data_IF_925587362338
#
_entry.id   IF_925587362338
#
_cell.length_a   1.000
_cell.length_b   1.000
_cell.length_c   1.000
_cell.angle_alpha   90.00
_cell.angle_beta   90.00
_cell.angle_gamma   90.00
#
_symmetry.space_group_name_H-M   'P 1'
#
loop_
_entity.id
_entity.type
_entity.pdbx_description
1 polymer ?
#
# COMPACT_ATOMS: atom_id res chain seq x y z
N UNK A 1 -0.97 13.16 -17.45
CA UNK A 1 -0.70 13.92 -15.98
C UNK A 1 -2.33 12.79 -15.22
N UNK A 2 -1.12 13.00 -13.73
CA UNK A 2 -2.19 12.94 -12.77
C UNK A 2 -3.72 13.20 -13.16
N UNK A 3 -3.24 14.85 -13.54
CA UNK A 3 -4.76 15.76 -13.86
C UNK A 3 -5.67 15.48 -14.74
N UNK A 4 -5.07 14.54 -15.40
CA UNK A 4 -6.31 13.58 -16.19
C UNK A 4 -6.64 12.07 -15.89
N UNK A 5 -6.51 11.84 -14.97
CA UNK A 5 -6.97 10.74 -14.61
C UNK A 5 -8.40 10.56 -13.46
N UNK A 6 -9.18 10.34 -14.29
CA UNK A 6 -10.80 9.99 -13.56
C UNK A 6 -9.94 8.86 -12.36
N UNK A 7 -10.36 9.26 -11.23
CA UNK A 7 -10.04 8.54 -10.21
C UNK A 7 -11.05 7.31 -9.82
N UNK A 8 -11.75 7.67 -10.59
CA UNK A 8 -13.75 6.88 -9.63
C UNK A 8 -13.32 5.76 -10.90
N UNK A 9 -12.46 5.77 -12.08
CA UNK A 9 -12.18 4.60 -12.55
C UNK A 9 -11.55 3.58 -12.52
N UNK A 10 -10.45 3.75 -11.44
CA UNK A 10 -9.55 2.85 -10.77
C UNK A 10 -10.55 2.14 -9.34
N UNK A 11 -10.34 0.93 -9.09
CA UNK A 11 -10.83 0.35 -8.24
C UNK A 11 -9.40 0.19 -6.81
N UNK A 12 -8.14 0.48 -7.19
CA UNK A 12 -7.18 0.87 -5.75
C UNK A 12 -6.06 1.90 -6.15
N UNK A 13 -5.67 2.58 -5.32
CA UNK A 13 -4.61 3.05 -5.61
C UNK A 13 -3.24 2.35 -4.38
N UNK A 14 -2.07 2.43 -5.78
CA UNK A 14 -1.20 1.62 -5.39
C UNK A 14 0.11 2.68 -5.30
N UNK A 15 0.98 2.91 -4.07
CA UNK A 15 1.99 3.72 -3.93
C UNK A 15 3.33 2.77 -3.72
N UNK A 16 4.08 3.38 -4.89
CA UNK A 16 5.39 2.83 -4.66
C UNK A 16 6.61 3.50 -3.78
N UNK A 17 7.63 2.41 -3.43
CA UNK A 17 8.54 3.53 -2.37
C UNK A 17 9.84 4.37 -3.09
N UNK A 18 11.15 3.85 -2.26
CA UNK A 18 11.70 4.78 -2.65
C UNK A 18 11.65 6.35 -1.96
N UNK A 19 12.63 6.79 -1.41
CA UNK A 19 12.84 7.40 -0.46
C UNK A 19 12.61 9.03 -0.97
N UNK A 20 13.07 9.48 -1.94
CA UNK A 20 12.48 10.54 -2.63
C UNK A 20 11.09 10.92 -3.19
N UNK A 21 10.91 9.70 -4.51
CA UNK A 21 9.19 9.31 -4.92
C UNK A 21 8.33 9.57 -3.67
N UNK A 22 8.45 9.15 -2.46
CA UNK A 22 7.70 8.93 -1.28
C UNK A 22 7.19 10.55 -0.89
N UNK A 23 8.83 10.65 -0.35
CA UNK A 23 8.62 12.20 -0.04
C UNK A 23 8.29 12.84 -1.19
N UNK A 24 8.30 13.27 -2.36
CA UNK A 24 7.18 14.06 -3.41
C UNK A 24 5.96 13.40 -3.20
N UNK A 25 5.27 12.28 -3.19
CA UNK A 25 3.77 11.69 -3.05
C UNK A 25 3.49 12.13 -1.74
N UNK A 26 3.82 12.42 -0.40
CA UNK A 26 3.66 12.62 0.87
C UNK A 26 3.35 14.14 0.38
N UNK A 27 3.98 15.00 -0.13
CA UNK A 27 4.54 16.59 -0.49
C UNK A 27 3.18 17.39 -1.50
N UNK A 28 2.58 16.17 -2.40
CA UNK A 28 1.30 16.10 -3.49
C UNK A 28 -0.02 16.52 -2.78
N UNK A 29 -0.55 17.50 -3.14
CA UNK A 29 -1.59 17.70 -2.41
C UNK A 29 -2.69 17.07 -2.30
N UNK A 30 -2.55 16.95 -3.73
CA UNK A 30 -3.45 15.49 -4.52
C UNK A 30 -3.49 14.43 -4.65
N UNK A 31 -2.54 13.55 -3.93
CA UNK A 31 -2.23 12.11 -3.42
C UNK A 31 -3.02 12.23 -1.90
N UNK A 32 -3.13 13.62 -1.09
CA UNK A 32 -3.71 13.03 0.13
C UNK A 32 -5.06 13.32 -0.28
N UNK A 33 -5.69 14.24 -1.02
CA UNK A 33 -7.13 14.40 -1.66
C UNK A 33 -7.47 12.98 -2.28
N UNK A 34 -6.73 12.15 -3.58
CA UNK A 34 -6.98 11.28 -3.20
C UNK A 34 -7.22 9.83 -2.96
N UNK A 35 -6.44 9.49 -1.76
CA UNK A 35 -6.38 8.79 -0.45
C UNK A 35 -7.24 9.02 0.46
N UNK A 36 -7.73 10.37 0.52
CA UNK A 36 -9.52 9.98 1.53
C UNK A 36 -10.79 10.09 0.44
N UNK A 37 -10.33 10.24 -0.47
CA UNK A 37 -11.44 9.83 -1.54
C UNK A 37 -11.93 8.08 -1.51
N UNK A 38 -10.72 7.93 -2.15
CA UNK A 38 -10.63 6.18 -1.79
C UNK A 38 -11.13 5.38 -0.10
N UNK A 39 -10.48 6.17 0.73
CA UNK A 39 -10.68 5.65 1.64
C UNK A 39 -12.55 6.08 2.32
N UNK A 40 -13.02 6.98 2.15
CA UNK A 40 -14.61 7.59 1.87
C UNK A 40 -15.32 6.50 1.24
N UNK A 41 -15.19 5.83 -0.10
CA UNK A 41 -15.49 5.34 -0.94
C UNK A 41 -15.41 3.74 -1.16
N UNK A 42 -14.67 3.15 0.26
CA UNK A 42 -14.05 1.84 0.49
C UNK A 42 -13.40 1.11 -0.43
N UNK A 43 -12.64 1.98 -1.01
CA UNK A 43 -11.58 1.41 -2.68
C UNK A 43 -10.07 1.30 -1.99
N UNK A 44 -9.41 0.15 -2.31
CA UNK A 44 -8.67 -0.52 -2.21
C UNK A 44 -7.26 0.72 -2.30
N UNK A 45 -6.59 0.61 -0.97
CA UNK A 45 -4.98 1.62 -0.55
C UNK A 45 -4.53 0.74 -0.56
N UNK A 46 -2.98 0.46 -1.13
CA UNK A 46 -1.35 0.03 -1.27
C UNK A 46 -0.97 0.72 -1.01
N UNK A 47 0.18 0.78 -0.51
CA UNK A 47 1.76 1.35 -0.03
C UNK A 47 2.88 0.37 -0.10
N UNK A 48 4.05 0.71 -0.43
CA UNK A 48 5.16 -0.16 -0.40
C UNK A 48 6.26 0.47 0.08
N UNK A 49 7.31 -0.03 0.91
CA UNK A 49 8.88 0.42 1.22
C UNK A 49 8.34 1.74 2.41
N UNK A 50 8.88 3.01 1.42
CA UNK A 50 8.77 3.94 2.02
C UNK A 50 7.46 5.00 2.16
N UNK A 51 6.53 4.24 0.84
CA UNK A 51 5.24 4.84 0.67
C UNK A 51 4.08 4.86 2.05
N UNK A 52 4.14 3.79 2.80
CA UNK A 52 3.17 3.89 3.79
C UNK A 52 3.44 4.94 5.34
N UNK A 53 4.47 5.89 4.67
CA UNK A 53 4.80 7.25 5.32
C UNK A 53 3.78 8.56 5.17
N UNK A 54 3.20 7.77 3.35
CA UNK A 54 2.23 8.53 2.85
C UNK A 54 0.85 8.75 2.72
N UNK A 55 0.57 7.45 3.24
CA UNK A 55 -0.86 6.84 4.03
C UNK A 55 -1.16 7.45 5.56
N UNK A 56 0.27 7.23 6.54
CA UNK A 56 0.62 7.84 7.59
C UNK A 56 0.10 9.35 7.87
N UNK A 57 0.90 10.21 7.16
CA UNK A 57 0.66 11.58 6.68
C UNK A 57 -1.12 11.95 6.71
N UNK A 58 -1.41 11.39 5.70
CA UNK A 58 -3.11 11.11 5.45
C UNK A 58 -3.79 10.42 6.19
N UNK A 59 -3.23 10.22 7.70
CA UNK A 59 -4.32 8.99 8.39
C UNK A 59 -4.86 8.40 8.15
N UNK A 60 -4.46 7.56 7.09
CA UNK A 60 -4.72 6.28 6.61
C UNK A 60 -4.50 5.27 7.22
N UNK A 61 -3.48 5.34 8.20
CA UNK A 61 -3.44 4.27 9.01
C UNK A 61 -3.78 4.04 10.47
N UNK A 62 -4.71 5.62 10.56
CA UNK A 62 -5.14 5.19 12.50
C UNK A 62 -6.36 4.20 12.37
N UNK A 63 -5.43 3.69 14.04
CA UNK A 63 -6.59 2.31 14.04
C UNK A 63 -6.24 0.99 13.04
N UNK A 64 -5.27 0.84 12.52
CA UNK A 64 -4.61 -0.09 11.67
C UNK A 64 -3.70 -0.47 12.04
N UNK A 65 -3.43 -2.09 11.15
CA UNK A 65 -2.22 -2.50 11.22
C UNK A 65 -1.33 -2.25 10.26
N UNK A 66 0.01 -1.95 10.27
CA UNK A 66 0.54 -1.73 8.90
C UNK A 66 1.93 -2.01 9.49
N UNK A 67 2.55 -2.24 8.05
CA UNK A 67 4.38 -2.22 7.85
C UNK A 67 4.56 -1.82 6.85
N UNK A 68 5.70 -1.31 6.87
CA UNK A 68 7.20 -0.17 5.76
C UNK A 68 8.23 -1.26 5.69
N UNK A 69 9.09 -0.20 5.32
CA UNK A 69 10.57 -0.80 5.35
C UNK A 69 11.28 -0.29 7.06
N UNK A 70 12.32 -0.41 7.33
CA UNK A 70 12.39 -0.72 8.64
C UNK A 70 12.78 1.36 8.84
N UNK A 71 12.72 1.91 9.70
CA UNK A 71 12.82 3.40 10.16
C UNK A 71 12.28 4.44 9.07
N UNK A 72 11.06 4.10 8.48
CA UNK A 72 10.04 4.63 7.83
C UNK A 72 9.07 4.69 8.61
N UNK A 73 8.48 4.13 9.34
CA UNK A 73 7.22 4.62 10.29
C UNK A 73 7.85 4.03 11.84
N UNK A 74 7.38 4.90 12.87
CA UNK A 74 7.88 4.49 14.09
C UNK A 74 6.88 4.20 15.01
N UNK A 75 6.67 3.90 16.20
CA UNK A 75 5.41 3.40 16.50
C UNK A 75 4.75 5.12 17.63
N UNK A 76 6.08 5.70 18.09
CA UNK A 76 5.95 6.83 19.06
C UNK A 76 4.94 8.16 18.15
N UNK A 77 4.95 8.08 16.79
CA UNK A 77 4.64 9.21 16.03
C UNK A 77 2.70 8.19 15.53
N UNK A 78 2.68 7.04 15.63
CA UNK A 78 1.68 6.92 15.01
C UNK A 78 1.03 5.91 16.23
N UNK A 79 0.85 7.01 17.23
CA UNK A 79 -0.21 6.06 18.82
C UNK A 79 -1.36 4.97 19.00
N UNK A 80 -1.87 5.12 17.87
CA UNK A 80 -3.32 4.20 17.09
C UNK A 80 -2.65 3.33 16.25
N UNK A 81 -1.64 3.15 15.42
CA UNK A 81 -1.37 1.79 14.43
C UNK A 81 -0.18 0.98 14.92
N UNK A 82 -1.05 -0.19 14.77
CA UNK A 82 0.00 -1.07 15.27
C UNK A 82 0.85 -1.75 14.06
N UNK A 83 2.25 -1.20 14.35
CA UNK A 83 3.49 -1.62 13.37
C UNK A 83 3.63 -2.74 13.33
N UNK A 84 3.70 -3.73 12.07
CA UNK A 84 4.20 -5.47 12.02
C UNK A 84 5.21 -5.31 11.34
N UNK A 85 5.92 -6.73 11.74
CA UNK A 85 7.07 -7.12 10.92
C UNK A 85 6.64 -8.05 9.64
N UNK A 86 5.00 -7.92 9.42
CA UNK A 86 5.11 -9.16 8.20
C UNK A 86 5.02 -8.25 7.01
N UNK A 87 5.70 -9.68 6.06
CA UNK A 87 5.88 -9.19 4.54
C UNK A 87 4.79 -8.23 3.65
N UNK A 88 3.63 -8.68 3.59
CA UNK A 88 2.73 -7.57 3.20
C UNK A 88 1.77 -7.91 4.86
N UNK A 89 1.07 -6.49 4.91
CA UNK A 89 -0.18 -6.41 5.86
C UNK A 89 -1.29 -5.82 5.70
N UNK A 90 -2.39 -6.87 5.39
CA UNK A 90 -3.60 -6.26 5.30
C UNK A 90 -4.45 -5.65 6.10
N UNK A 91 -5.23 -4.91 6.24
CA UNK A 91 -6.17 -4.45 7.60
C UNK A 91 -7.37 -3.84 6.50
N UNK A 92 -8.20 -4.23 6.45
CA UNK A 92 -9.55 -4.00 5.59
C UNK A 92 -9.19 -4.06 4.91
N UNK A 93 -9.56 -2.55 3.70
CA UNK A 93 -9.12 -2.17 2.37
C UNK A 93 -7.92 -1.33 2.33
N UNK A 94 -6.71 -1.12 3.04
CA UNK A 94 -5.75 -0.70 3.68
C UNK A 94 -4.57 -2.06 3.41
N UNK A 95 -3.38 -1.68 2.30
CA UNK A 95 -2.51 -3.11 2.62
C UNK A 95 -0.95 -2.15 2.77
N UNK A 96 0.05 -2.75 3.17
CA UNK A 96 0.67 -2.25 3.41
C UNK A 96 2.17 -3.02 3.21
N UNK A 97 3.49 -2.98 3.01
CA UNK A 97 4.47 -4.17 2.19
C UNK A 97 6.03 -3.25 3.10
N UNK A 98 6.93 -4.13 3.03
CA UNK A 98 8.41 -3.93 3.84
C UNK A 98 9.49 -3.11 2.57
N UNK A 99 9.24 -3.85 1.11
CA UNK A 99 10.65 -3.65 0.63
C UNK A 99 10.92 -4.27 -0.70
N UNK A 100 11.94 -3.85 -1.20
CA UNK A 100 11.83 -4.60 -2.64
C UNK A 100 12.26 -5.99 -2.66
N UNK A 101 12.54 -6.73 -1.77
CA UNK A 101 12.11 -7.97 -1.03
C UNK A 101 10.67 -8.62 -0.90
N UNK A 102 10.13 -8.00 -0.99
CA UNK A 102 8.67 -8.17 -0.86
C UNK A 102 7.48 -7.95 -1.70
N UNK A 103 7.65 -7.19 -2.54
CA UNK A 103 7.40 -6.61 -4.15
C UNK A 103 6.54 -7.55 -4.23
N UNK A 104 6.92 -8.82 -4.54
CA UNK A 104 5.94 -9.82 -5.13
C UNK A 104 4.87 -10.31 -4.60
N UNK A 105 5.42 -10.57 -3.10
CA UNK A 105 4.08 -10.90 -1.95
C UNK A 105 3.04 -9.95 -2.23
N UNK A 106 3.57 -8.46 -2.50
CA UNK A 106 2.57 -7.73 -2.29
C UNK A 106 1.88 -7.60 -3.42
N UNK A 107 2.41 -7.61 -4.74
CA UNK A 107 2.09 -7.93 -6.28
C UNK A 107 0.91 -8.84 -6.23
N UNK A 108 0.88 -9.65 -5.35
CA UNK A 108 0.25 -11.05 -6.29
C UNK A 108 -0.86 -11.02 -4.78
N UNK A 109 -0.75 -10.26 -3.53
CA UNK A 109 -2.04 -9.74 -2.58
C UNK A 109 -2.85 -9.02 -3.42
N UNK A 110 -2.38 -7.83 -4.16
CA UNK A 110 -3.12 -6.66 -4.70
C UNK A 110 -4.11 -7.40 -5.79
N UNK A 111 -3.52 -8.58 -6.41
CA UNK A 111 -4.03 -9.55 -7.55
C UNK A 111 -5.27 -10.18 -6.84
N UNK A 112 -4.63 -10.87 -5.92
CA UNK A 112 -5.78 -11.39 -5.18
C UNK A 112 -7.18 -10.74 -4.80
N UNK A 113 -6.57 -9.73 -3.66
CA UNK A 113 -7.82 -8.68 -3.49
C UNK A 113 -8.52 -8.10 -4.38
N UNK A 114 -7.84 -8.14 -5.88
CA UNK A 114 -9.20 -7.54 -6.75
C UNK A 114 -9.62 -8.36 -7.46
N UNK A 115 -8.87 -9.58 -8.02
CA UNK A 115 -9.04 -10.70 -8.97
C UNK A 115 -9.14 -12.32 -8.15
N UNK A 116 -9.16 -12.24 -7.22
CA UNK A 116 -9.20 -13.60 -6.44
C UNK A 116 -8.05 -14.44 -6.72
N UNK A 117 -8.44 -15.36 -5.68
CA UNK A 117 -7.25 -16.57 -5.17
C UNK A 117 -6.61 -17.19 -6.39
N UNK A 118 -7.91 -17.74 -7.35
CA UNK A 118 -7.57 -18.10 -8.71
C UNK A 118 -6.93 -17.43 -9.95
N UNK A 119 -6.96 -16.41 -9.75
CA UNK A 119 -5.89 -15.36 -10.68
C UNK A 119 -5.12 -15.33 -9.82
N UNK A 120 -4.48 -14.96 -8.94
CA UNK A 120 -3.36 -14.98 -7.96
C UNK A 120 -3.14 -16.28 -8.21
N UNK A 121 -3.20 -17.40 -8.25
CA UNK A 121 -2.49 -18.42 -8.17
C UNK A 121 -1.96 -18.93 -9.72
N UNK A 122 -2.72 -18.34 -10.71
CA UNK A 122 -2.33 -18.11 -11.98
C UNK A 122 -1.33 -17.62 -12.17
N UNK A 123 -0.68 -16.67 -12.10
CA UNK A 123 -0.16 -15.28 -11.92
C UNK A 123 1.27 -15.68 -11.66
N UNK A 124 0.91 -16.83 -10.15
CA UNK A 124 2.06 -16.58 -9.33
C UNK A 124 3.28 -17.85 -10.13
N UNK A 125 2.04 -19.31 -10.57
CA UNK A 125 2.76 -20.28 -11.21
C UNK A 125 3.82 -20.10 -12.21
N UNK A 126 3.75 -19.30 -13.12
CA UNK A 126 4.71 -19.37 -14.15
C UNK A 126 6.04 -18.55 -13.59
N UNK A 127 5.91 -17.66 -12.60
CA UNK A 127 6.84 -17.07 -11.89
C UNK A 127 8.09 -17.64 -10.91
N UNK A 128 7.82 -19.04 -10.58
CA UNK A 128 9.08 -19.85 -10.61
C UNK A 128 9.66 -19.61 -8.86
N UNK A 129 8.89 -18.96 -8.08
CA UNK A 129 8.59 -18.04 -6.97
C UNK A 129 9.05 -19.34 -5.83
N UNK A 130 10.79 -19.55 -5.52
CA UNK A 130 10.88 -20.10 -3.67
C UNK A 130 9.54 -20.23 -3.13
N UNK A 131 8.93 -21.32 -2.87
CA UNK A 131 7.90 -21.83 -1.56
C UNK A 131 8.07 -21.33 -0.30
N UNK A 132 7.32 -19.63 0.18
CA UNK A 132 7.57 -19.05 1.65
C UNK A 132 7.73 -19.86 2.46
#
# INVERSE_FOLDING_TARGET
TLDNVDIDEFDMIALPGGGPGAENLKNDSRIGAILQTYAMQEKWIAAICAAPKVLAAAGILDGKKATSYPGILEAEDLPTTELTQNPVQVDGKVITSRGPGTAMDFALTLIEVLAGSEKRTEVETPLQRPVA
#
